data_IF_670990745938
#
_entry.id   IF_670990745938
#
_cell.length_a   1.000
_cell.length_b   1.000
_cell.length_c   1.000
_cell.angle_alpha   90.00
_cell.angle_beta   90.00
_cell.angle_gamma   90.00
#
_symmetry.space_group_name_H-M   'P 1'
#
loop_
_entity.id
_entity.type
_entity.pdbx_description
1 polymer ?
#
# COMPACT_ATOMS: atom_id res chain seq x y z
N UNK A 1 -21.20 2.59 20.38
CA UNK A 1 -20.36 1.63 19.43
C UNK A 1 -18.81 1.37 20.15
N UNK A 2 -18.93 -0.27 20.20
CA UNK A 2 -17.37 -0.73 20.22
C UNK A 2 -16.37 -0.40 18.97
N UNK A 3 -15.56 -0.38 19.17
CA UNK A 3 -14.00 -0.27 18.23
C UNK A 3 -13.33 -1.78 17.96
N UNK A 4 -13.68 -1.93 16.51
CA UNK A 4 -13.07 -2.95 16.76
C UNK A 4 -11.38 -2.90 15.54
N UNK A 5 -10.55 -4.08 16.32
CA UNK A 5 -9.50 -4.06 16.38
C UNK A 5 -8.82 -5.11 15.72
N UNK A 6 -7.54 -4.79 14.88
CA UNK A 6 -6.61 -5.69 14.93
C UNK A 6 -5.08 -5.55 15.49
N UNK A 7 -4.53 -6.31 16.25
CA UNK A 7 -3.35 -5.78 16.84
C UNK A 7 -2.32 -7.13 16.16
N UNK A 8 -1.13 -6.94 14.84
CA UNK A 8 0.02 -7.97 14.99
C UNK A 8 0.52 -8.04 16.96
N UNK A 9 0.74 -9.66 16.82
CA UNK A 9 1.51 -10.36 18.04
C UNK A 9 2.77 -10.56 17.20
N UNK A 10 4.06 -10.73 18.14
CA UNK A 10 4.99 -11.27 17.87
C UNK A 10 4.67 -12.99 18.05
N UNK A 11 5.58 -13.81 17.70
CA UNK A 11 5.67 -15.44 17.15
C UNK A 11 5.62 -15.88 18.80
N UNK A 12 6.56 -15.24 19.16
CA UNK A 12 7.15 -15.75 20.80
C UNK A 12 5.60 -15.54 21.42
N UNK A 13 4.71 -15.05 21.35
CA UNK A 13 3.40 -15.04 22.16
C UNK A 13 2.47 -16.20 22.31
N UNK A 14 2.55 -16.75 23.17
CA UNK A 14 1.42 -17.73 23.97
C UNK A 14 0.01 -17.68 23.88
N UNK A 15 -0.06 -18.26 23.50
CA UNK A 15 -2.31 -18.56 23.23
C UNK A 15 -2.33 -19.92 23.92
N UNK A 16 -3.78 -19.92 24.55
CA UNK A 16 -4.69 -21.04 24.91
C UNK A 16 -5.86 -21.03 24.03
N UNK A 17 -6.36 -22.42 23.54
CA UNK A 17 -7.76 -22.66 22.90
C UNK A 17 -8.47 -23.30 23.85
N UNK A 18 -9.50 -23.82 23.34
CA UNK A 18 -10.09 -24.39 24.07
C UNK A 18 -9.49 -25.98 24.64
N UNK A 19 -8.35 -26.68 23.90
CA UNK A 19 -7.56 -27.83 24.79
C UNK A 19 -6.97 -27.47 26.47
N UNK A 20 -7.09 -25.80 26.61
CA UNK A 20 -6.02 -25.33 27.79
C UNK A 20 -4.86 -25.79 27.81
N UNK A 21 -4.25 -25.59 27.01
CA UNK A 21 -3.05 -26.16 26.49
C UNK A 21 -2.29 -24.85 25.87
N UNK A 22 -1.14 -23.98 26.63
CA UNK A 22 -0.46 -23.07 26.66
C UNK A 22 0.54 -23.04 25.66
N UNK A 23 0.48 -22.38 24.14
CA UNK A 23 1.22 -22.97 23.03
C UNK A 23 1.48 -21.56 22.68
N UNK A 24 3.14 -21.53 21.91
CA UNK A 24 3.39 -20.31 21.58
C UNK A 24 2.71 -20.27 19.87
N UNK A 25 2.85 -18.86 19.52
CA UNK A 25 1.82 -18.52 18.09
C UNK A 25 3.22 -19.36 16.97
N UNK A 26 4.47 -19.45 17.07
CA UNK A 26 5.21 -20.10 16.22
C UNK A 26 4.89 -21.86 15.88
N UNK A 27 4.36 -22.08 17.06
CA UNK A 27 4.70 -23.71 17.57
C UNK A 27 3.40 -24.44 16.88
N UNK A 28 2.05 -23.44 16.31
CA UNK A 28 1.07 -23.76 15.79
C UNK A 28 0.88 -24.33 14.46
N UNK A 29 2.07 -25.02 14.20
CA UNK A 29 2.33 -25.79 12.87
C UNK A 29 1.99 -25.33 11.42
N UNK A 30 1.83 -23.91 11.32
CA UNK A 30 1.98 -22.84 10.68
C UNK A 30 2.51 -23.01 9.82
N UNK A 31 2.59 -23.46 8.06
CA UNK A 31 3.18 -23.03 7.20
C UNK A 31 3.16 -22.34 5.92
N UNK A 32 4.34 -22.13 5.05
CA UNK A 32 3.87 -21.20 4.48
C UNK A 32 2.94 -21.11 3.43
N UNK A 33 2.21 -20.41 2.99
CA UNK A 33 0.63 -20.61 1.75
C UNK A 33 -0.47 -20.95 2.85
N UNK A 34 -0.55 -21.23 3.99
CA UNK A 34 -1.42 -21.55 5.32
C UNK A 34 -2.03 -20.45 5.22
N UNK A 35 -3.42 -20.75 6.05
CA UNK A 35 -3.86 -19.87 7.29
C UNK A 35 -4.60 -20.43 8.19
N UNK A 36 -4.48 -19.99 9.86
CA UNK A 36 -5.35 -20.41 10.63
C UNK A 36 -6.33 -19.32 11.10
N UNK A 37 -7.40 -20.09 12.02
CA UNK A 37 -8.39 -18.79 12.50
C UNK A 37 -8.70 -19.62 13.99
N UNK A 38 -8.41 -18.92 15.24
CA UNK A 38 -8.91 -19.57 16.68
C UNK A 38 -10.02 -18.37 17.00
N UNK A 39 -10.82 -18.96 17.48
CA UNK A 39 -11.84 -18.09 18.12
C UNK A 39 -11.90 -18.30 19.71
N UNK A 40 -12.06 -17.38 20.38
CA UNK A 40 -12.58 -16.92 21.91
C UNK A 40 -11.05 -17.31 22.69
N UNK A 41 -9.92 -17.36 21.76
CA UNK A 41 -8.94 -17.84 22.63
C UNK A 41 -8.08 -16.51 23.91
N UNK A 42 -7.39 -17.22 24.81
CA UNK A 42 -6.67 -16.61 25.38
C UNK A 42 -5.16 -16.38 25.27
N UNK A 43 -5.16 -15.24 25.78
CA UNK A 43 -3.61 -14.37 25.09
C UNK A 43 -2.89 -14.26 26.35
N UNK A 44 -1.97 -14.28 26.76
CA UNK A 44 -0.90 -14.09 27.60
C UNK A 44 -0.83 -14.94 28.72
N UNK A 45 0.23 -15.81 29.22
CA UNK A 45 0.77 -16.40 30.37
C UNK A 45 -0.11 -15.86 32.04
N UNK A 46 0.96 -14.70 32.19
CA UNK A 46 0.85 -13.74 33.41
C UNK A 46 -0.45 -12.63 33.70
N UNK A 47 -0.88 -12.46 33.17
CA UNK A 47 -2.10 -12.01 32.70
C UNK A 47 -2.92 -12.19 31.19
N UNK A 48 -3.97 -13.26 31.62
CA UNK A 48 -4.58 -13.80 30.47
C UNK A 48 -5.54 -12.65 30.02
N UNK A 49 -5.82 -12.57 28.70
CA UNK A 49 -7.08 -11.85 28.53
C UNK A 49 -7.84 -12.67 27.50
N UNK A 50 -9.20 -12.49 27.41
CA UNK A 50 -10.13 -13.22 26.81
C UNK A 50 -11.45 -12.74 25.85
N UNK A 51 -11.98 -13.15 25.27
CA UNK A 51 -12.78 -12.69 24.71
C UNK A 51 -12.40 -12.32 22.88
N UNK A 52 -11.17 -12.68 22.69
CA UNK A 52 -10.54 -12.35 21.42
C UNK A 52 -10.27 -13.53 20.26
N UNK A 53 -10.05 -13.31 19.19
CA UNK A 53 -10.00 -14.12 18.08
C UNK A 53 -8.58 -14.03 17.57
N UNK A 54 -7.74 -15.24 16.87
CA UNK A 54 -6.23 -14.96 16.31
C UNK A 54 -6.62 -15.56 14.51
N UNK A 55 -6.28 -14.10 14.12
CA UNK A 55 -5.89 -14.68 12.64
C UNK A 55 -4.35 -15.04 12.54
N UNK A 56 -4.23 -16.57 11.74
CA UNK A 56 -2.83 -16.50 11.54
C UNK A 56 -2.37 -16.23 9.61
N UNK A 57 -1.77 -16.03 9.39
CA UNK A 57 -1.14 -15.97 7.73
C UNK A 57 0.00 -16.23 7.61
N UNK A 58 0.59 -17.05 6.48
CA UNK A 58 1.83 -17.15 6.49
C UNK A 58 1.70 -17.16 4.92
N UNK A 59 2.37 -16.28 4.06
CA UNK A 59 2.17 -15.75 2.60
C UNK A 59 3.84 -16.63 2.27
N UNK A 60 3.17 -17.51 1.12
CA UNK A 60 5.08 -18.11 0.87
C UNK A 60 5.67 -17.09 0.29
N UNK A 61 4.95 -15.88 -0.67
CA UNK A 61 5.87 -14.52 -1.39
C UNK A 61 5.00 -13.52 -1.57
N UNK A 62 5.45 -12.58 -1.19
CA UNK A 62 5.39 -11.01 -0.72
C UNK A 62 6.60 -10.16 -1.47
N UNK A 63 5.44 -9.98 -2.96
CA UNK A 63 6.40 -9.19 -3.69
C UNK A 63 7.65 -9.66 -4.66
N UNK A 64 7.21 -11.15 -4.65
CA UNK A 64 8.27 -12.07 -5.27
C UNK A 64 9.52 -12.64 -4.36
N UNK A 65 9.67 -11.89 -3.07
CA UNK A 65 10.54 -12.44 -1.92
C UNK A 65 9.73 -13.15 -0.48
N UNK A 66 10.31 -14.29 -0.85
CA UNK A 66 9.94 -15.58 0.63
C UNK A 66 9.84 -14.36 1.61
N UNK A 67 8.83 -14.82 2.46
CA UNK A 67 7.85 -14.59 3.45
C UNK A 67 8.75 -15.05 4.71
N UNK A 68 9.72 -14.58 5.70
CA UNK A 68 10.15 -15.73 6.72
C UNK A 68 9.20 -15.59 7.57
N UNK A 69 8.22 -14.70 8.41
CA UNK A 69 7.91 -14.49 9.49
C UNK A 69 5.90 -14.70 8.67
N UNK A 70 5.36 -15.11 9.66
CA UNK A 70 3.60 -15.59 9.79
C UNK A 70 3.33 -14.24 10.54
N UNK A 71 2.36 -14.31 9.98
CA UNK A 71 1.00 -12.48 10.66
C UNK A 71 0.28 -13.55 11.48
N UNK A 72 -0.01 -12.75 13.01
CA UNK A 72 -0.41 -13.39 13.72
C UNK A 72 -1.17 -11.66 14.42
N UNK A 73 -2.80 -12.19 14.10
CA UNK A 73 -3.47 -10.96 14.28
C UNK A 73 -4.66 -10.90 15.77
N UNK A 74 -4.20 -10.64 16.65
CA UNK A 74 -4.72 -10.74 17.44
C UNK A 74 -6.26 -9.53 17.34
N UNK A 75 -7.41 -10.24 16.59
CA UNK A 75 -8.81 -9.48 17.02
C UNK A 75 -10.17 -9.54 17.26
N UNK A 76 -11.42 -8.95 17.06
CA UNK A 76 -12.50 -9.30 17.22
C UNK A 76 -13.38 -9.21 16.16
N UNK A 77 -13.04 -9.21 14.61
CA UNK A 77 -13.94 -9.03 13.89
C UNK A 77 -14.63 -10.58 13.36
N UNK A 78 -14.33 -11.29 14.20
CA UNK A 78 -15.24 -12.55 13.65
C UNK A 78 -14.86 -13.56 12.90
N UNK A 79 -13.80 -12.99 11.33
CA UNK A 79 -13.66 -14.20 10.72
C UNK A 79 -12.39 -13.73 10.43
N UNK A 80 -11.00 -14.19 10.06
CA UNK A 80 -10.04 -14.36 9.23
C UNK A 80 -10.37 -13.47 7.80
N UNK A 81 -11.13 -13.61 6.87
CA UNK A 81 -11.18 -12.53 5.64
C UNK A 81 -11.25 -11.03 6.39
N UNK A 82 -11.81 -10.61 7.34
CA UNK A 82 -12.51 -9.68 7.84
C UNK A 82 -11.15 -8.96 8.81
N UNK A 83 -10.45 -10.08 9.72
CA UNK A 83 -8.97 -9.68 10.44
C UNK A 83 -7.97 -9.51 9.14
N UNK A 84 -8.05 -10.01 8.00
CA UNK A 84 -7.09 -10.41 7.32
C UNK A 84 -6.96 -8.60 6.14
N UNK A 85 -8.46 -8.29 5.86
CA UNK A 85 -8.54 -6.67 4.88
C UNK A 85 -8.41 -5.73 6.53
N UNK A 86 -8.75 -6.22 7.73
CA UNK A 86 -8.71 -4.78 8.71
C UNK A 86 -7.13 -4.62 8.33
N UNK A 87 -5.84 -5.83 9.08
CA UNK A 87 -4.75 -5.60 8.89
C UNK A 87 -3.98 -4.94 7.27
N UNK A 88 -4.33 -5.46 6.35
CA UNK A 88 -4.44 -4.93 5.24
C UNK A 88 -4.57 -3.27 5.03
N UNK A 89 -5.51 -2.80 5.10
CA UNK A 89 -5.87 -1.26 5.69
C UNK A 89 -4.80 -0.80 6.42
N UNK A 90 -4.46 -1.54 7.81
CA UNK A 90 -3.02 -0.34 8.61
C UNK A 90 -1.80 -0.58 7.53
N UNK A 91 -1.49 -1.66 6.86
CA UNK A 91 -0.51 -1.46 5.90
C UNK A 91 -0.54 -0.50 5.20
N UNK A 92 -1.65 0.18 4.82
CA UNK A 92 -2.04 1.33 4.20
C UNK A 92 -1.53 2.81 4.71
N UNK A 93 -1.77 2.68 5.92
CA UNK A 93 -1.07 3.92 6.86
C UNK A 93 0.03 3.86 6.66
N UNK A 94 0.96 3.02 7.17
CA UNK A 94 2.04 2.95 6.97
C UNK A 94 3.12 3.33 6.03
N UNK A 95 2.07 3.11 4.61
CA UNK A 95 2.55 3.59 3.19
C UNK A 95 2.37 5.12 3.46
N UNK A 96 1.28 5.57 3.77
CA UNK A 96 1.41 6.89 3.71
C UNK A 96 2.31 7.51 4.30
N UNK A 97 2.27 7.20 5.99
CA UNK A 97 3.18 7.79 6.05
C UNK A 97 4.82 7.61 5.72
N UNK A 98 5.28 6.51 5.46
CA UNK A 98 6.85 6.92 4.66
C UNK A 98 6.47 7.73 3.05
N UNK A 99 5.70 7.24 2.49
CA UNK A 99 5.27 8.93 1.37
C UNK A 99 5.31 9.96 2.23
N UNK A 100 4.70 10.31 3.10
CA UNK A 100 4.93 11.57 3.95
C UNK A 100 5.82 12.33 4.79
N UNK A 101 7.19 11.58 4.53
CA UNK A 101 8.45 11.23 5.64
C UNK A 101 9.41 11.44 4.33
N UNK A 102 9.73 10.43 3.55
CA UNK A 102 10.62 10.18 2.54
C UNK A 102 10.21 9.90 1.06
N UNK A 103 8.93 9.64 0.85
CA UNK A 103 8.61 9.33 -0.38
C UNK A 103 8.06 10.57 -1.35
N UNK A 104 7.82 11.62 -0.29
CA UNK A 104 6.90 12.81 -1.39
C UNK A 104 7.41 13.96 -0.69
N UNK A 105 6.82 14.46 0.64
CA UNK A 105 6.56 15.65 1.17
C UNK A 105 7.97 16.06 1.96
N UNK A 106 8.19 15.13 2.88
CA UNK A 106 9.80 15.52 3.41
C UNK A 106 8.97 16.54 4.61
N UNK A 107 8.48 15.93 5.28
CA UNK A 107 7.69 16.67 6.77
C UNK A 107 8.16 16.71 7.71
N UNK A 108 9.42 16.08 8.08
CA UNK A 108 10.56 16.01 9.14
C UNK A 108 11.59 17.01 8.43
N UNK A 109 11.54 17.10 6.86
CA UNK A 109 12.64 18.24 6.45
C UNK A 109 12.36 19.49 6.80
N UNK A 110 10.90 19.96 7.17
CA UNK A 110 10.38 21.44 7.41
C UNK A 110 10.74 22.31 8.47
N UNK A 111 11.35 21.47 9.68
CA UNK A 111 11.47 21.61 10.60
C UNK A 111 10.75 22.73 11.74
N UNK A 112 9.07 22.36 11.09
CA UNK A 112 7.77 22.72 11.98
C UNK A 112 7.29 22.74 12.81
N UNK A 113 7.16 23.18 14.09
CA UNK A 113 6.19 23.11 14.98
C UNK A 113 5.07 23.70 15.42
N UNK A 114 4.07 22.62 16.47
CA UNK A 114 2.86 23.66 17.02
C UNK A 114 1.98 23.73 16.03
N UNK A 115 1.72 24.79 15.47
CA UNK A 115 -0.14 24.99 14.96
C UNK A 115 0.41 25.46 13.43
N UNK A 116 1.74 25.74 13.28
CA UNK A 116 2.19 25.80 11.52
C UNK A 116 2.78 24.27 11.21
N UNK A 117 3.08 23.59 12.07
CA UNK A 117 2.72 21.89 12.27
C UNK A 117 1.34 21.21 11.40
N UNK A 118 0.84 21.48 12.14
CA UNK A 118 -0.64 21.32 12.33
C UNK A 118 -1.28 21.98 10.72
N UNK A 119 -1.10 23.05 10.14
CA UNK A 119 -1.51 23.28 9.48
C UNK A 119 -1.08 22.72 7.97
N UNK A 120 0.70 22.71 8.07
CA UNK A 120 0.82 21.79 7.05
C UNK A 120 0.61 20.36 6.70
N UNK A 121 0.10 19.82 8.22
CA UNK A 121 -0.37 18.45 8.38
C UNK A 121 -1.24 18.11 7.17
N UNK A 122 -2.49 19.52 7.03
CA UNK A 122 -3.80 19.30 6.83
C UNK A 122 -3.53 19.62 5.47
N UNK A 123 -2.52 20.37 4.36
CA UNK A 123 -2.60 20.66 3.22
C UNK A 123 -2.04 19.90 2.80
N UNK A 124 -0.95 19.21 3.36
CA UNK A 124 -0.75 17.41 2.82
C UNK A 124 -1.34 16.63 2.84
N UNK A 125 -2.19 16.24 3.58
CA UNK A 125 -2.89 15.63 3.80
C UNK A 125 -4.23 15.79 2.29
N UNK A 126 -4.86 16.88 1.99
CA UNK A 126 -5.73 17.07 0.57
C UNK A 126 -4.50 17.14 -0.42
N UNK A 127 -3.47 17.47 -0.50
CA UNK A 127 -2.35 16.88 -1.51
C UNK A 127 -2.47 15.68 -1.88
N UNK A 128 -1.72 14.97 -0.65
CA UNK A 128 -1.91 13.15 -0.56
C UNK A 128 -3.29 12.23 -1.39
N UNK A 129 -4.69 12.59 -0.29
CA UNK A 129 -5.66 12.31 -1.52
C UNK A 129 -5.87 12.76 -2.65
N UNK A 130 -5.51 14.34 -3.39
CA UNK A 130 -6.13 14.42 -4.29
C UNK A 130 -4.68 13.83 -5.19
N UNK A 131 -3.55 13.08 -5.09
CA UNK A 131 -2.40 12.20 -5.46
C UNK A 131 -2.69 10.80 -5.83
N UNK A 132 -3.19 10.47 -4.21
CA UNK A 132 -4.10 8.89 -4.71
C UNK A 132 -5.18 8.96 -5.60
N UNK A 133 -5.76 10.40 -5.64
CA UNK A 133 -7.06 10.05 -6.57
C UNK A 133 -6.87 10.04 -8.46
N UNK A 134 -5.25 11.03 -8.26
CA UNK A 134 -4.93 11.42 -9.69
C UNK A 134 -4.33 9.68 -9.88
N UNK A 135 -3.66 8.95 -9.07
CA UNK A 135 -3.02 7.70 -9.46
C UNK A 135 -4.19 6.85 -9.83
N UNK A 136 -5.37 6.84 -8.88
CA UNK A 136 -6.26 5.50 -8.94
C UNK A 136 -7.10 5.83 -10.45
N UNK A 137 -7.25 7.16 -11.47
CA UNK A 137 -7.56 7.43 -12.04
C UNK A 137 -6.59 7.02 -13.33
N UNK A 138 -4.98 6.80 -13.12
CA UNK A 138 -4.27 7.20 -14.40
C UNK A 138 -4.04 5.58 -14.12
N UNK A 139 -4.53 4.70 -13.16
CA UNK A 139 -4.46 2.94 -13.22
C UNK A 139 -5.49 2.52 -13.96
N UNK A 140 -6.61 3.06 -13.48
CA UNK A 140 -7.99 2.53 -14.12
C UNK A 140 -8.19 2.62 -15.68
N UNK A 141 -7.41 3.91 -16.26
CA UNK A 141 -7.45 4.21 -17.72
C UNK A 141 -6.31 3.34 -18.05
N UNK A 142 -5.58 2.30 -17.54
CA UNK A 142 -4.18 1.59 -17.55
C UNK A 142 -3.02 2.41 -18.35
N UNK A 143 -3.09 3.73 -18.59
CA UNK A 143 -1.38 4.97 -18.83
C UNK A 143 -0.48 4.87 -17.66
N UNK A 144 -0.42 4.26 -16.37
CA UNK A 144 0.26 4.25 -15.71
C UNK A 144 2.02 3.90 -16.73
N UNK A 145 1.66 2.95 -17.24
CA UNK A 145 3.32 2.79 -18.29
C UNK A 145 3.73 3.80 -18.88
N UNK A 146 3.27 4.82 -19.25
CA UNK A 146 3.82 6.41 -19.44
C UNK A 146 3.72 7.60 -18.39
N UNK A 147 3.22 7.25 -17.56
CA UNK A 147 3.45 7.57 -16.47
C UNK A 147 4.65 7.96 -15.49
N UNK A 148 4.62 6.38 -15.17
CA UNK A 148 5.47 5.71 -14.06
C UNK A 148 6.27 4.80 -14.64
N UNK A 149 7.26 4.68 -13.81
CA UNK A 149 8.21 3.18 -14.47
C UNK A 149 7.18 1.79 -14.83
N UNK A 150 8.10 1.43 -15.83
CA UNK A 150 6.72 -0.16 -16.35
C UNK A 150 7.40 -1.25 -15.16
N UNK A 151 6.72 -2.47 -15.28
CA UNK A 151 6.39 -3.57 -14.70
C UNK A 151 7.51 -4.25 -15.57
N UNK A 152 8.97 -4.40 -14.64
CA UNK A 152 10.09 -5.51 -16.12
C UNK A 152 9.27 -6.40 -15.84
N UNK A 153 9.56 -7.22 -16.86
CA UNK A 153 9.22 -8.89 -17.00
C UNK A 153 9.72 -9.74 -15.76
N UNK A 154 10.75 -9.35 -15.12
CA UNK A 154 10.78 -10.39 -14.10
C UNK A 154 10.36 -10.11 -12.80
N UNK A 155 10.36 -9.12 -12.73
CA UNK A 155 9.79 -8.55 -11.44
C UNK A 155 8.02 -7.85 -11.70
N UNK A 156 7.03 -9.84 -11.27
CA UNK A 156 5.36 -9.33 -11.02
C UNK A 156 4.90 -8.61 -9.99
N UNK A 157 5.80 -7.02 -9.27
CA UNK A 157 4.96 -6.19 -8.54
C UNK A 157 4.83 -5.60 -8.40
N UNK A 158 3.95 -4.68 -8.40
CA UNK A 158 4.13 -2.85 -8.60
C UNK A 158 5.13 -2.12 -7.77
N UNK A 159 5.99 -1.53 -8.78
CA UNK A 159 6.76 -0.66 -7.50
C UNK A 159 6.83 0.26 -7.39
N UNK A 160 5.42 1.14 -7.89
CA UNK A 160 5.09 2.17 -7.42
C UNK A 160 4.21 2.65 -6.79
N UNK A 161 4.10 3.40 -5.52
CA UNK A 161 2.84 3.48 -4.63
C UNK A 161 1.42 4.26 -5.70
N UNK A 162 0.28 4.04 -5.84
CA UNK A 162 -0.47 5.05 -6.21
C UNK A 162 -0.71 6.41 -5.90
N UNK A 163 0.09 7.15 -4.64
CA UNK A 163 0.11 8.20 -4.50
C UNK A 163 1.60 8.78 -5.62
N UNK A 164 2.63 7.70 -5.49
CA UNK A 164 3.73 8.07 -6.65
C UNK A 164 3.40 8.50 -8.21
N UNK A 165 1.88 7.28 -8.36
CA UNK A 165 1.99 7.46 -9.89
C UNK A 165 0.87 8.42 -9.94
N UNK A 166 0.43 9.02 -8.96
CA UNK A 166 -0.56 10.51 -9.29
C UNK A 166 0.51 11.56 -9.03
N UNK A 167 1.59 11.56 -8.44
CA UNK A 167 2.74 12.35 -8.26
C UNK A 167 3.08 12.89 -9.78
N UNK A 168 3.82 11.53 -10.56
CA UNK A 168 4.38 11.62 -11.82
C UNK A 168 3.47 12.09 -12.56
N UNK A 169 2.22 11.74 -12.81
CA UNK A 169 1.24 11.60 -13.43
C UNK A 169 0.41 13.41 -13.58
N UNK A 170 0.87 14.62 -12.35
CA UNK A 170 0.60 15.73 -12.08
C UNK A 170 1.72 16.72 -12.39
N UNK A 171 2.94 15.93 -12.58
CA UNK A 171 4.49 16.24 -13.16
C UNK A 171 4.39 16.76 -14.38
N UNK A 172 3.25 15.14 -15.02
CA UNK A 172 3.72 14.83 -16.38
C UNK A 172 2.58 16.11 -17.18
N UNK A 173 1.13 16.27 -16.90
CA UNK A 173 0.08 17.45 -17.25
C UNK A 173 1.07 18.83 -17.30
N UNK A 174 1.85 19.00 -16.16
CA UNK A 174 2.36 20.55 -16.17
C UNK A 174 3.56 20.49 -16.73
N UNK A 175 3.74 19.19 -17.58
CA UNK A 175 4.94 19.57 -18.73
C UNK A 175 4.87 19.49 -20.04
N UNK A 176 3.44 19.18 -20.29
CA UNK A 176 2.50 18.60 -21.57
C UNK A 176 2.88 19.93 -22.72
N UNK A 177 2.38 21.55 -21.93
CA UNK A 177 2.48 22.23 -22.83
C UNK A 177 3.92 22.30 -23.00
N UNK A 178 4.98 22.67 -22.24
CA UNK A 178 5.72 22.81 -22.79
C UNK A 178 6.77 21.93 -23.88
N UNK A 179 6.18 20.60 -23.80
CA UNK A 179 6.95 19.72 -24.71
C UNK A 179 6.21 18.95 -26.04
N UNK A 180 4.94 19.87 -26.26
CA UNK A 180 4.10 19.72 -27.27
C UNK A 180 4.12 19.82 -28.72
N UNK A 181 5.87 21.07 -28.63
CA UNK A 181 6.35 20.65 -29.70
C UNK A 181 7.72 20.42 -30.12
N UNK A 182 8.24 19.65 -28.85
CA UNK A 182 9.46 18.99 -29.08
C UNK A 182 8.36 17.36 -29.07
N UNK A 183 7.49 16.96 -28.71
CA UNK A 183 6.88 15.73 -29.55
C UNK A 183 6.66 15.90 -30.79
N UNK A 184 6.15 16.82 -31.11
CA UNK A 184 5.62 16.83 -32.68
C UNK A 184 6.62 17.13 -33.11
N UNK A 185 8.03 17.19 -33.01
CA UNK A 185 9.37 17.40 -34.03
C UNK A 185 9.78 16.01 -33.91
N UNK A 186 9.91 15.09 -32.60
CA UNK A 186 10.23 13.52 -32.44
C UNK A 186 9.31 12.69 -33.45
N UNK A 187 8.10 13.14 -33.61
CA UNK A 187 6.73 12.64 -34.19
C UNK A 187 7.45 12.63 -35.94
N UNK A 188 8.23 13.23 -36.44
CA UNK A 188 8.62 13.96 -37.80
C UNK A 188 9.88 12.22 -38.18
N UNK A 189 10.06 12.26 -36.80
CA UNK A 189 11.50 11.11 -36.97
C UNK A 189 11.89 10.15 -37.49
N UNK A 190 11.10 8.96 -37.20
CA UNK A 190 10.81 7.66 -38.54
C UNK A 190 9.47 7.16 -38.10
N UNK A 191 9.21 6.32 -39.33
CA UNK A 191 7.69 5.38 -39.39
C UNK A 191 7.62 4.50 -38.25
N UNK A 192 8.73 3.81 -38.18
CA UNK A 192 9.29 3.00 -36.84
C UNK A 192 7.95 3.02 -35.42
N UNK A 193 9.22 4.71 -34.79
CA UNK A 193 8.61 5.03 -34.21
C UNK A 193 7.26 6.18 -34.01
N UNK A 194 6.82 6.31 -34.59
CA UNK A 194 5.09 6.88 -34.68
C UNK A 194 4.45 6.25 -33.86
N UNK A 195 4.33 4.77 -33.79
CA UNK A 195 3.17 3.92 -33.32
C UNK A 195 3.39 4.38 -32.10
N UNK A 196 4.78 4.35 -31.12
CA UNK A 196 4.82 4.63 -29.72
C UNK A 196 4.51 6.14 -29.21
N UNK A 197 4.77 6.97 -30.21
CA UNK A 197 4.60 8.24 -30.00
C UNK A 197 2.96 9.00 -29.98
N UNK A 198 2.36 8.02 -31.40
CA UNK A 198 0.92 8.53 -31.25
C UNK A 198 0.35 7.71 -30.06
N UNK A 199 0.39 6.52 -29.17
CA UNK A 199 0.23 5.60 -27.83
C UNK A 199 1.01 6.97 -26.81
N UNK A 200 1.78 7.74 -26.66
CA UNK A 200 2.46 8.65 -25.69
C UNK A 200 1.09 9.63 -25.70
N UNK A 201 1.02 10.10 -27.15
CA UNK A 201 -0.24 11.29 -26.98
C UNK A 201 -1.32 11.02 -26.63
N UNK A 202 -1.51 10.01 -26.86
CA UNK A 202 -3.20 9.19 -26.41
C UNK A 202 -3.58 9.25 -25.27
N UNK A 203 -2.26 8.57 -24.51
CA UNK A 203 -1.98 8.65 -22.78
C UNK A 203 -1.78 9.75 -22.07
N UNK A 204 -1.13 10.98 -23.22
CA UNK A 204 -1.46 12.07 -22.56
C UNK A 204 -2.48 12.89 -22.43
N UNK A 205 -3.56 13.18 -23.18
CA UNK A 205 -4.77 13.52 -23.71
C UNK A 205 -5.65 12.59 -22.47
N UNK A 206 -5.66 11.34 -22.51
CA UNK A 206 -6.19 10.41 -21.15
C UNK A 206 -6.11 11.13 -20.21
N UNK A 207 -4.47 11.43 -19.36
CA UNK A 207 -4.23 11.95 -18.24
C UNK A 207 -4.60 13.76 -18.28
N UNK A 208 -4.30 14.12 -19.13
CA UNK A 208 -5.13 15.74 -18.99
C UNK A 208 -6.42 15.73 -18.82
N UNK A 209 -7.39 14.48 -19.50
CA UNK A 209 -8.39 14.79 -18.91
C UNK A 209 -9.06 14.23 -17.18
N UNK A 210 -8.08 13.94 -16.44
CA UNK A 210 -8.00 13.72 -15.09
C UNK A 210 -7.92 14.89 -13.91
N UNK A 211 -7.83 15.99 -14.65
CA UNK A 211 -7.67 17.15 -14.12
C UNK A 211 -9.06 18.04 -14.22
#
# INVERSE_FOLDING_TARGET
MGVSFGLRLKKNHCLQTETLIWQRLDQLGLVPGTSLYFQGVRVRKTRPVTGFDIACKWKRNYHGVEVKDAWFILTDLGSLPLALAAYKKRMGIEEMFRDCKTGGYNIEGTGLKGNRLIKIILLMTLAYCAAIFGGNEIQKKQVQKYVSRRKEPIKKYRRRSTFGVGLDGNQWINYLDRHSELVQELMKLTRNKRRFYQQGIRAATLIGSIS
#
